data_IF_724316817234
#
_entry.id   IF_724316817234
#
_cell.length_a   1.000
_cell.length_b   1.000
_cell.length_c   1.000
_cell.angle_alpha   90.00
_cell.angle_beta   90.00
_cell.angle_gamma   90.00
#
_symmetry.space_group_name_H-M   'P 1'
#
loop_
_entity.id
_entity.type
_entity.pdbx_description
1 polymer ?
#
# COMPACT_ATOMS: atom_id res chain seq x y z
N UNK A 1 -11.71 -24.11 -4.44
CA UNK A 1 -11.37 -24.33 -5.70
C UNK A 1 -10.58 -23.10 -6.22
N UNK A 2 -9.66 -23.42 -7.25
CA UNK A 2 -8.76 -22.21 -7.60
C UNK A 2 -9.82 -21.83 -9.06
N UNK A 3 -9.78 -20.18 -9.40
CA UNK A 3 -10.31 -20.33 -10.52
C UNK A 3 -9.94 -20.16 -11.46
N UNK A 4 -10.19 -20.42 -12.87
CA UNK A 4 -10.11 -20.74 -13.77
C UNK A 4 -9.93 -19.10 -14.59
N UNK A 5 -9.29 -19.11 -15.67
CA UNK A 5 -9.08 -18.32 -16.70
C UNK A 5 -10.35 -17.48 -17.05
N UNK A 6 -11.34 -18.10 -17.19
CA UNK A 6 -12.89 -18.05 -17.21
C UNK A 6 -13.52 -17.08 -16.43
N UNK A 7 -13.30 -18.09 -14.93
CA UNK A 7 -13.79 -16.76 -13.63
C UNK A 7 -13.99 -16.06 -13.27
N UNK A 8 -12.43 -15.42 -13.97
CA UNK A 8 -12.25 -13.73 -13.73
C UNK A 8 -13.53 -12.77 -14.83
N UNK A 9 -13.99 -11.87 -13.39
CA UNK A 9 -15.21 -11.37 -14.11
C UNK A 9 -14.66 -10.38 -15.25
N UNK A 10 -15.06 -10.34 -16.38
CA UNK A 10 -15.22 -10.47 -17.35
C UNK A 10 -15.82 -9.38 -18.40
N UNK A 11 -16.50 -8.34 -17.45
CA UNK A 11 -16.93 -7.12 -18.32
C UNK A 11 -16.15 -5.95 -16.88
N UNK A 12 -15.52 -5.58 -17.76
CA UNK A 12 -14.76 -3.78 -17.25
C UNK A 12 -15.81 -3.33 -16.70
N UNK A 13 -17.20 -2.92 -16.85
CA UNK A 13 -18.08 -2.70 -16.93
C UNK A 13 -18.82 -3.01 -14.98
N UNK A 14 -18.87 -4.36 -15.00
CA UNK A 14 -19.46 -5.29 -13.20
C UNK A 14 -18.26 -4.59 -12.16
N UNK A 15 -16.71 -4.34 -13.14
CA UNK A 15 -15.43 -4.06 -12.12
C UNK A 15 -16.10 -2.43 -11.91
N UNK A 16 -16.12 -1.87 -12.93
CA UNK A 16 -16.54 -0.19 -12.31
C UNK A 16 -17.71 -0.25 -11.49
N UNK A 17 -18.93 -0.70 -11.71
CA UNK A 17 -20.00 -0.39 -10.76
C UNK A 17 -19.88 -0.83 -9.45
N UNK A 18 -18.99 -1.51 -9.15
CA UNK A 18 -18.56 -2.36 -7.63
C UNK A 18 -17.75 -1.06 -7.17
N UNK A 19 -16.71 -0.42 -7.74
CA UNK A 19 -15.85 0.52 -7.37
C UNK A 19 -16.84 1.84 -7.35
N UNK A 20 -17.66 2.09 -7.52
CA UNK A 20 -19.20 3.23 -7.97
C UNK A 20 -19.51 3.24 -6.09
N UNK A 21 -19.99 1.66 -6.17
CA UNK A 21 -20.77 1.49 -4.93
C UNK A 21 -19.55 1.91 -3.50
N UNK A 22 -18.34 1.24 -4.00
CA UNK A 22 -17.40 1.18 -3.12
C UNK A 22 -16.79 2.44 -2.73
N UNK A 23 -16.94 3.66 -3.81
CA UNK A 23 -16.76 4.82 -3.47
C UNK A 23 -17.77 5.83 -2.66
N UNK A 24 -19.12 5.61 -2.50
CA UNK A 24 -20.47 5.72 -2.38
C UNK A 24 -20.36 5.19 -0.78
N UNK A 25 -20.23 3.94 -0.18
CA UNK A 25 -19.85 3.64 0.71
C UNK A 25 -18.74 4.40 1.83
N UNK A 26 -17.61 4.84 1.04
CA UNK A 26 -16.52 4.99 1.65
C UNK A 26 -16.84 6.78 1.73
N UNK A 27 -17.62 7.63 0.79
CA UNK A 27 -18.55 8.81 0.88
C UNK A 27 -18.97 8.87 2.52
N UNK A 28 -19.84 8.07 2.24
CA UNK A 28 -20.96 7.98 3.43
C UNK A 28 -19.94 8.31 4.82
N UNK A 29 -19.22 6.73 5.05
CA UNK A 29 -18.32 6.65 6.42
C UNK A 29 -17.99 7.45 6.26
N UNK A 30 -17.15 8.57 5.73
CA UNK A 30 -16.11 9.44 6.44
C UNK A 30 -16.86 10.95 6.24
N UNK A 31 -18.32 10.82 5.96
CA UNK A 31 -18.73 12.23 6.51
C UNK A 31 -19.57 11.85 7.81
N UNK A 32 -19.47 11.36 8.27
CA UNK A 32 -19.70 10.37 10.17
C UNK A 32 -17.64 10.66 10.64
N UNK A 33 -17.17 10.95 9.96
CA UNK A 33 -15.84 10.72 10.38
C UNK A 33 -15.75 12.58 10.85
N UNK A 34 -14.88 12.95 12.22
CA UNK A 34 -14.67 14.25 12.54
C UNK A 34 -13.36 14.34 11.45
N UNK A 35 -13.15 15.41 12.08
CA UNK A 35 -11.84 15.52 11.40
C UNK A 35 -10.22 15.20 12.22
N UNK A 36 -10.21 14.95 13.33
CA UNK A 36 -9.16 14.17 13.97
C UNK A 36 -9.70 12.39 13.75
N UNK A 37 -10.55 12.29 13.74
CA UNK A 37 -10.57 11.05 12.63
C UNK A 37 -10.07 10.62 12.04
N UNK A 38 -10.22 11.63 10.62
CA UNK A 38 -9.58 11.57 9.43
C UNK A 38 -8.14 11.85 9.39
N UNK A 39 -7.53 12.65 10.41
CA UNK A 39 -6.04 12.78 10.46
C UNK A 39 -5.46 11.63 10.87
N UNK A 40 -6.20 10.69 12.02
CA UNK A 40 -5.92 9.67 12.34
C UNK A 40 -5.67 8.14 11.59
N UNK A 41 -6.52 8.64 10.57
CA UNK A 41 -6.45 7.24 9.47
C UNK A 41 -5.20 7.48 8.41
N UNK A 42 -4.95 9.00 8.26
CA UNK A 42 -4.10 8.95 7.14
C UNK A 42 -2.74 8.95 7.75
N UNK A 43 -2.45 8.26 9.10
CA UNK A 43 -1.55 7.97 9.95
C UNK A 43 -1.30 6.91 10.49
N UNK A 44 0.11 6.29 9.61
CA UNK A 44 0.14 5.13 10.98
C UNK A 44 0.53 4.99 12.35
N UNK A 45 -0.57 4.06 13.27
CA UNK A 45 0.04 4.13 14.79
C UNK A 45 1.04 2.59 14.85
N UNK A 46 1.02 2.63 16.37
CA UNK A 46 1.80 1.08 16.28
C UNK A 46 0.51 -0.04 16.77
N UNK A 47 0.89 -1.01 15.94
CA UNK A 47 -0.05 -2.14 16.50
C UNK A 47 0.64 -3.70 16.35
N UNK A 48 -0.16 -4.66 15.65
CA UNK A 48 0.65 -6.24 15.75
C UNK A 48 1.07 -6.42 13.84
N UNK A 49 1.13 -5.29 13.07
CA UNK A 49 1.15 -5.01 11.77
C UNK A 49 2.49 -4.30 11.23
N UNK A 50 3.37 -4.46 10.43
CA UNK A 50 4.18 -2.98 10.54
C UNK A 50 3.76 -2.20 10.03
N UNK A 51 2.64 -1.64 9.60
CA UNK A 51 1.93 -0.45 9.38
C UNK A 51 0.18 -0.70 9.81
N UNK A 52 -0.06 -0.29 11.03
CA UNK A 52 -1.22 -0.40 11.57
C UNK A 52 -1.92 1.21 11.01
N UNK A 53 -3.44 1.55 11.04
CA UNK A 53 -4.21 2.24 10.95
C UNK A 53 -5.53 1.97 12.46
N UNK A 54 -5.55 2.91 13.07
CA UNK A 54 -6.02 2.74 14.37
C UNK A 54 -7.71 2.29 14.56
N UNK A 55 -8.08 1.69 15.24
CA UNK A 55 -9.67 1.47 14.91
C UNK A 55 -10.35 2.79 15.54
N UNK A 56 -11.53 2.94 14.95
CA UNK A 56 -12.64 4.24 15.41
C UNK A 56 -13.59 3.09 15.69
N UNK A 57 -13.48 3.01 17.18
CA UNK A 57 -14.97 2.26 17.77
C UNK A 57 -16.29 2.52 17.24
N UNK A 58 -16.59 3.82 17.75
CA UNK A 58 -17.74 4.78 17.56
C UNK A 58 -18.26 4.27 16.24
N UNK A 59 -17.55 3.85 14.91
CA UNK A 59 -17.68 3.76 13.81
C UNK A 59 -18.37 2.38 13.50
N UNK A 60 -17.56 1.62 14.31
CA UNK A 60 -17.58 -0.03 14.31
C UNK A 60 -16.26 -0.43 13.16
N UNK A 61 -15.23 0.40 13.25
CA UNK A 61 -13.80 0.01 12.34
C UNK A 61 -12.64 0.01 13.30
N UNK A 62 -12.42 -1.63 12.91
CA UNK A 62 -11.76 -1.97 13.74
C UNK A 62 -10.03 -1.99 13.59
N UNK A 63 -9.94 -0.92 12.78
CA UNK A 63 -8.70 -0.38 11.78
C UNK A 63 -8.12 -1.04 10.91
N UNK A 64 -7.01 -0.69 10.12
CA UNK A 64 -6.05 -1.47 9.08
C UNK A 64 -5.05 -2.21 9.08
N UNK A 65 -4.91 -3.52 9.51
CA UNK A 65 -3.69 -4.09 9.25
C UNK A 65 -2.77 -4.34 8.00
N UNK A 66 -1.79 -3.58 7.75
CA UNK A 66 -0.32 -2.99 6.36
C UNK A 66 0.42 -4.22 6.65
N UNK A 67 0.96 -4.92 6.26
CA UNK A 67 1.64 -6.49 6.15
C UNK A 67 2.74 -6.35 5.03
N UNK A 68 4.18 -6.73 5.36
CA UNK A 68 4.67 -7.30 4.55
C UNK A 68 4.88 -8.87 4.32
N UNK A 69 4.93 -9.15 3.62
CA UNK A 69 5.59 -8.18 1.94
C UNK A 69 4.95 -9.71 0.85
N UNK A 70 5.98 -9.58 -0.40
CA UNK A 70 5.42 -10.28 -1.48
C UNK A 70 5.62 -11.42 -1.75
N UNK A 71 6.71 -12.11 -0.86
CA UNK A 71 6.85 -13.64 -0.86
C UNK A 71 6.51 -14.18 0.24
N UNK A 72 6.00 -13.66 1.58
CA UNK A 72 5.41 -14.27 2.10
C UNK A 72 4.98 -13.42 3.78
N UNK A 73 4.23 -13.33 4.59
CA UNK A 73 3.99 -12.68 5.44
C UNK A 73 5.15 -13.00 6.65
N UNK A 74 5.53 -11.39 6.43
CA UNK A 74 6.95 -10.82 7.37
C UNK A 74 6.46 -11.22 8.88
N UNK A 75 7.23 -11.89 10.07
CA UNK A 75 7.28 -11.59 10.99
C UNK A 75 6.42 -12.62 11.88
N UNK A 76 5.34 -13.93 11.20
CA UNK A 76 4.47 -14.33 12.03
C UNK A 76 4.97 -15.53 11.85
N UNK A 77 4.42 -16.36 12.58
CA UNK A 77 4.58 -18.29 12.93
C UNK A 77 3.47 -18.75 12.19
N UNK A 78 3.77 -20.32 11.90
CA UNK A 78 2.66 -20.85 11.08
C UNK A 78 2.31 -20.21 9.69
N UNK A 79 3.30 -20.11 8.88
CA UNK A 79 3.10 -19.66 7.69
C UNK A 79 3.62 -20.55 6.73
N UNK A 80 3.34 -20.13 5.23
CA UNK A 80 4.16 -20.47 4.44
C UNK A 80 4.83 -19.73 3.87
N UNK A 81 6.45 -19.81 3.52
CA UNK A 81 7.39 -18.61 2.65
C UNK A 81 7.03 -19.94 1.11
N UNK A 82 6.68 -18.56 0.05
CA UNK A 82 6.65 -19.15 -0.99
C UNK A 82 7.56 -18.73 -1.75
N UNK A 83 7.71 -19.03 -3.31
CA UNK A 83 8.61 -18.73 -4.26
C UNK A 83 8.66 -16.91 -4.80
N UNK A 84 9.71 -16.58 -4.28
CA UNK A 84 9.87 -15.02 -4.72
C UNK A 84 9.22 -14.21 -6.28
N UNK A 85 9.37 -13.72 -6.20
CA UNK A 85 8.11 -12.97 -7.63
C UNK A 85 9.15 -13.33 -9.61
N UNK A 86 10.75 -13.35 -8.95
CA UNK A 86 11.31 -13.33 -10.12
C UNK A 86 11.34 -15.19 -10.80
N UNK A 87 11.28 -15.95 -9.18
CA UNK A 87 10.85 -17.20 -9.64
C UNK A 87 9.66 -17.66 -10.19
N UNK A 88 8.51 -16.90 -9.76
CA UNK A 88 7.26 -16.92 -10.03
C UNK A 88 7.45 -16.62 -11.77
N UNK A 89 8.07 -15.63 -12.21
CA UNK A 89 8.31 -14.74 -13.47
C UNK A 89 8.93 -16.26 -14.19
N UNK A 90 10.04 -16.55 -13.60
CA UNK A 90 10.68 -17.64 -14.72
C UNK A 90 9.87 -19.20 -15.17
N UNK A 91 8.71 -19.00 -14.68
CA UNK A 91 7.62 -20.03 -15.28
C UNK A 91 6.89 -19.64 -16.38
N UNK A 92 7.28 -18.28 -17.16
CA UNK A 92 5.94 -17.67 -17.89
C UNK A 92 4.72 -18.37 -17.65
N UNK A 93 4.05 -18.84 -16.43
CA UNK A 93 2.42 -19.20 -16.43
C UNK A 93 1.99 -18.08 -15.56
N UNK A 94 0.82 -17.31 -16.21
CA UNK A 94 0.03 -16.38 -15.59
C UNK A 94 -1.13 -17.31 -14.77
N UNK A 95 -0.99 -18.84 -14.75
CA UNK A 95 -2.19 -19.51 -13.91
C UNK A 95 -1.67 -19.96 -13.18
N UNK A 96 -0.05 -20.13 -12.93
CA UNK A 96 0.34 -20.46 -11.48
C UNK A 96 1.03 -18.81 -11.28
N UNK A 97 1.53 -18.15 -11.55
CA UNK A 97 1.31 -16.63 -10.95
C UNK A 97 0.11 -16.30 -10.09
N UNK A 98 -1.23 -16.56 -10.60
CA UNK A 98 -2.30 -16.53 -9.70
C UNK A 98 -2.59 -17.16 -9.10
N UNK A 99 -2.99 -18.43 -9.27
CA UNK A 99 -2.58 -19.33 -8.07
C UNK A 99 -1.70 -19.02 -6.39
N UNK A 100 -0.41 -18.96 -7.12
CA UNK A 100 0.50 -18.56 -6.50
C UNK A 100 0.02 -17.56 -5.36
N UNK A 101 -0.18 -16.16 -6.05
CA UNK A 101 -1.00 -14.98 -5.57
C UNK A 101 -1.80 -15.07 -4.18
N UNK A 102 -3.09 -15.85 -5.09
CA UNK A 102 -3.78 -16.19 -4.13
C UNK A 102 -4.23 -16.77 -3.32
N UNK A 103 -3.58 -17.96 -2.71
CA UNK A 103 -3.18 -18.73 -1.75
C UNK A 103 -1.89 -17.82 -0.55
N UNK A 104 -1.25 -16.85 -1.31
CA UNK A 104 -0.27 -16.09 -0.22
C UNK A 104 -1.61 -14.86 0.21
N UNK A 105 -2.56 -14.34 -0.47
CA UNK A 105 -3.30 -13.51 -0.41
C UNK A 105 -4.25 -13.90 1.06
N UNK A 106 -4.62 -15.33 0.67
CA UNK A 106 -5.82 -16.04 1.71
C UNK A 106 -4.32 -16.43 2.99
N UNK A 107 -3.16 -16.48 3.09
CA UNK A 107 -2.81 -16.51 4.66
C UNK A 107 -2.58 -15.18 4.86
N UNK A 108 -2.55 -14.43 3.94
CA UNK A 108 -2.56 -12.88 4.76
C UNK A 108 -3.87 -12.44 5.36
N UNK A 109 -5.17 -12.60 4.27
CA UNK A 109 -6.26 -12.65 5.53
C UNK A 109 -6.59 -13.56 6.85
N UNK A 110 -5.75 -14.83 6.35
CA UNK A 110 -6.37 -15.51 8.06
C UNK A 110 -5.19 -15.19 9.13
N UNK A 111 -4.76 -14.49 8.87
CA UNK A 111 -3.95 -13.39 9.93
C UNK A 111 -4.42 -12.10 10.13
N UNK A 112 -5.36 -11.67 9.49
CA UNK A 112 -5.67 -10.77 9.80
C UNK A 112 -5.42 -9.97 8.95
N UNK A 113 -4.71 -9.32 7.94
CA UNK A 113 -3.86 -8.36 7.27
C UNK A 113 -4.96 -7.95 6.27
N UNK A 114 -5.24 -6.70 6.81
CA UNK A 114 -6.10 -6.05 5.39
C UNK A 114 -5.53 -5.55 3.90
N UNK A 115 -4.35 -5.58 4.24
CA UNK A 115 -2.91 -4.66 2.67
C UNK A 115 -1.65 -5.73 2.82
N UNK A 116 -1.88 -6.50 1.70
CA UNK A 116 -0.71 -7.14 1.54
C UNK A 116 0.13 -6.14 0.74
N UNK A 117 1.78 -5.47 1.09
CA UNK A 117 2.60 -4.95 1.14
C UNK A 117 3.53 -5.33 -0.42
N UNK A 118 2.44 -5.45 -1.25
CA UNK A 118 3.05 -6.22 -2.63
C UNK A 118 1.99 -6.39 -3.82
N UNK A 119 2.03 -6.58 -4.96
CA UNK A 119 3.04 -7.41 -5.09
C UNK A 119 4.20 -6.09 -5.96
N UNK A 120 5.62 -6.32 -6.12
CA UNK A 120 6.78 -5.51 -6.53
C UNK A 120 6.35 -4.85 -8.45
N UNK A 121 6.58 -4.14 -8.49
CA UNK A 121 6.72 -3.34 -10.01
C UNK A 121 7.60 -2.47 -10.03
N UNK A 122 8.57 -2.27 -9.11
CA UNK A 122 9.46 -1.45 -9.12
C UNK A 122 10.47 -1.66 -7.43
N UNK A 123 11.70 -2.29 -7.59
CA UNK A 123 12.78 -2.08 -9.05
C UNK A 123 12.27 -3.19 -10.55
N UNK A 124 12.06 -2.12 -11.49
CA UNK A 124 12.27 -3.29 -13.14
C UNK A 124 13.71 -3.36 -13.45
N UNK A 125 14.65 -3.63 -12.38
CA UNK A 125 15.90 -3.67 -12.13
C UNK A 125 16.82 -3.22 -13.53
N UNK A 126 17.19 -2.04 -13.68
CA UNK A 126 18.17 -1.30 -14.47
C UNK A 126 19.03 -1.92 -14.64
N UNK A 127 19.52 -2.03 -12.71
CA UNK A 127 20.64 -2.68 -12.85
C UNK A 127 20.78 -3.97 -12.54
N UNK A 128 21.32 -4.86 -12.83
CA UNK A 128 21.23 -6.49 -12.73
C UNK A 128 21.71 -6.56 -11.29
N UNK A 129 22.91 -5.65 -10.79
CA UNK A 129 22.90 -5.26 -9.39
C UNK A 129 22.39 -4.87 -7.90
N UNK A 130 20.65 -4.52 -8.80
CA UNK A 130 19.71 -4.03 -7.58
C UNK A 130 19.11 -5.07 -6.92
N UNK A 131 19.57 -4.42 -5.58
CA UNK A 131 19.56 -5.54 -3.96
C UNK A 131 18.23 -6.00 -4.13
N UNK A 132 16.73 -5.17 -4.55
CA UNK A 132 15.45 -6.02 -4.80
C UNK A 132 14.82 -6.29 -5.95
N UNK A 133 15.76 -6.76 -6.96
CA UNK A 133 15.51 -7.08 -8.44
C UNK A 133 14.72 -8.34 -7.85
N UNK A 134 14.66 -9.19 -7.46
CA UNK A 134 14.35 -10.41 -6.64
C UNK A 134 13.05 -10.27 -6.48
N UNK A 135 12.63 -9.46 -5.84
CA UNK A 135 11.32 -9.15 -5.02
C UNK A 135 9.98 -8.68 -6.01
N UNK A 136 10.21 -8.29 -6.95
CA UNK A 136 10.19 -8.29 -8.23
C UNK A 136 9.83 -9.41 -9.51
N UNK A 137 9.34 -9.45 -10.84
CA UNK A 137 9.32 -10.06 -11.90
C UNK A 137 10.39 -9.69 -12.40
N UNK A 138 10.23 -9.35 -13.81
CA UNK A 138 11.33 -9.05 -14.90
C UNK A 138 11.87 -7.40 -14.82
N UNK A 139 12.74 -7.40 -15.80
CA UNK A 139 13.15 -6.24 -16.65
C UNK A 139 12.68 -5.95 -17.54
N UNK A 140 11.40 -6.71 -18.15
CA UNK A 140 10.63 -6.90 -19.62
C UNK A 140 9.21 -6.18 -18.58
N UNK A 141 9.07 -4.98 -19.39
CA UNK A 141 8.07 -4.51 -19.10
C UNK A 141 6.28 -5.18 -19.98
N UNK A 142 6.28 -5.68 -20.62
CA UNK A 142 5.06 -6.59 -21.04
C UNK A 142 4.62 -7.65 -19.87
N UNK A 143 5.50 -8.54 -19.45
CA UNK A 143 5.83 -9.42 -18.80
C UNK A 143 5.46 -9.46 -17.35
N UNK A 144 6.03 -8.38 -16.80
CA UNK A 144 6.23 -7.67 -15.68
C UNK A 144 4.67 -7.01 -15.45
N UNK A 145 4.25 -6.58 -16.20
CA UNK A 145 2.65 -5.50 -16.18
C UNK A 145 1.58 -7.29 -16.53
N UNK A 146 1.49 -7.82 -17.33
CA UNK A 146 0.65 -8.79 -17.08
C UNK A 146 0.74 -9.76 -15.78
N UNK A 147 1.90 -10.02 -15.65
CA UNK A 147 1.84 -10.93 -13.97
C UNK A 147 1.95 -9.89 -12.65
N UNK A 148 2.15 -9.05 -12.42
CA UNK A 148 1.63 -7.64 -11.37
C UNK A 148 0.02 -7.31 -12.13
N UNK A 149 -0.80 -7.52 -12.96
CA UNK A 149 -2.18 -7.40 -12.87
C UNK A 149 -2.60 -8.80 -12.73
N UNK A 150 -2.13 -10.08 -12.76
CA UNK A 150 -2.69 -11.11 -12.52
C UNK A 150 -2.47 -11.06 -10.55
N UNK A 151 -1.55 -10.95 -10.27
CA UNK A 151 -0.72 -11.36 -8.90
C UNK A 151 -2.09 -10.36 -8.14
N UNK A 152 -1.83 -9.37 -8.37
CA UNK A 152 -3.09 -8.08 -7.97
C UNK A 152 -4.53 -8.90 -8.03
N UNK A 153 -5.14 -9.33 -9.09
CA UNK A 153 -6.35 -9.62 -8.95
C UNK A 153 -6.60 -10.98 -7.92
N UNK A 154 -5.58 -11.89 -8.03
CA UNK A 154 -5.45 -13.13 -7.06
C UNK A 154 -5.66 -13.07 -5.96
N UNK A 155 -4.44 -12.02 -4.99
CA UNK A 155 -4.45 -10.74 -3.93
C UNK A 155 -6.37 -10.72 -3.43
N UNK A 156 -6.60 -9.66 -4.65
CA UNK A 156 -7.84 -9.02 -4.43
C UNK A 156 -9.01 -9.98 -4.39
N UNK A 157 -8.76 -11.26 -4.93
CA UNK A 157 -9.46 -12.40 -4.74
C UNK A 157 -9.82 -13.15 -3.69
N UNK A 158 -8.89 -13.43 -3.14
CA UNK A 158 -8.30 -13.59 -1.53
C UNK A 158 -9.00 -12.84 -0.23
N UNK A 159 -9.65 -11.65 -0.51
CA UNK A 159 -10.42 -10.64 0.38
C UNK A 159 -9.04 -9.19 0.69
N UNK A 160 -7.63 -9.65 0.43
CA UNK A 160 -6.92 -8.18 1.14
C UNK A 160 -6.55 -7.92 -0.23
N UNK A 161 -6.33 -5.96 0.35
CA UNK A 161 -6.14 -5.37 -0.53
C UNK A 161 -4.49 -5.49 -0.93
N UNK A 162 -4.06 -5.24 -2.50
CA UNK A 162 -2.67 -5.45 -3.08
C UNK A 162 -2.43 -3.67 -3.05
N UNK A 163 -1.24 -3.72 -1.97
CA UNK A 163 -0.42 -2.46 -2.35
C UNK A 163 0.92 -2.11 -3.01
N UNK A 164 0.75 -2.13 -4.67
CA UNK A 164 1.40 -2.74 -5.36
C UNK A 164 2.71 -1.50 -5.09
N UNK A 165 4.23 -2.04 -5.29
CA UNK A 165 5.17 -0.83 -4.93
C UNK A 165 6.69 -1.35 -5.82
N UNK A 166 7.61 -0.77 -5.91
CA UNK A 166 7.44 0.86 -5.40
C UNK A 166 7.31 1.89 -6.60
N UNK A 167 6.26 2.57 -6.36
CA UNK A 167 6.07 3.43 -7.88
C UNK A 167 6.73 4.76 -7.24
N UNK A 168 7.62 5.19 -7.90
CA UNK A 168 8.39 4.60 -9.06
C UNK A 168 9.83 4.75 -8.97
N UNK A 169 10.33 3.98 -9.84
CA UNK A 169 12.05 4.30 -10.48
C UNK A 169 12.95 4.31 -9.44
N UNK A 170 12.69 3.45 -8.34
CA UNK A 170 13.18 3.17 -7.10
C UNK A 170 14.02 2.03 -7.67
N UNK A 171 15.17 2.28 -8.42
CA UNK A 171 15.80 1.04 -9.46
C UNK A 171 17.75 0.83 -8.77
N UNK A 172 17.71 1.36 -7.54
CA UNK A 172 18.72 1.11 -7.08
C UNK A 172 18.76 1.51 -5.25
N UNK A 173 19.38 0.44 -4.44
CA UNK A 173 19.33 0.80 -3.18
C UNK A 173 20.34 1.58 -2.65
N UNK A 174 21.11 2.06 -2.99
CA UNK A 174 21.90 2.79 -2.76
C UNK A 174 21.39 4.31 -2.58
N UNK A 175 21.39 5.18 -1.87
CA UNK A 175 21.02 6.15 -1.75
C UNK A 175 19.77 6.32 -2.10
N UNK A 176 18.91 5.29 -1.84
CA UNK A 176 17.43 5.57 -1.76
C UNK A 176 16.92 6.53 -0.38
N UNK A 177 17.88 6.32 0.72
CA UNK A 177 17.76 7.44 1.80
C UNK A 177 18.86 8.48 1.73
N UNK A 178 18.07 10.03 2.56
CA UNK A 178 19.64 10.28 2.82
C UNK A 178 20.56 9.70 3.53
N UNK A 179 22.04 10.12 3.46
CA UNK A 179 23.06 9.26 4.26
C UNK A 179 23.73 10.44 4.72
N UNK A 180 25.04 9.84 5.47
CA UNK A 180 25.72 10.77 6.14
C UNK A 180 27.50 10.75 6.05
N UNK A 181 27.91 11.51 5.27
CA UNK A 181 29.74 11.51 4.95
C UNK A 181 30.02 11.47 6.24
N UNK A 182 31.74 11.27 6.11
CA UNK A 182 32.43 10.98 7.35
C UNK A 182 32.55 12.53 7.77
N UNK A 183 32.48 13.58 7.41
CA UNK A 183 31.92 14.90 7.91
C UNK A 183 30.95 15.15 8.70
N UNK A 184 30.02 14.43 8.20
CA UNK A 184 28.44 14.58 9.07
C UNK A 184 27.76 15.30 7.48
N UNK A 185 28.20 15.74 6.39
CA UNK A 185 27.46 16.80 5.91
C UNK A 185 26.25 15.36 5.61
N UNK A 186 25.01 15.46 5.19
CA UNK A 186 23.84 14.83 4.56
C UNK A 186 23.76 14.62 3.12
N UNK A 187 24.02 13.27 2.40
CA UNK A 187 23.94 13.15 1.30
C UNK A 187 22.63 13.03 1.04
N UNK A 188 21.88 14.09 0.49
CA UNK A 188 20.67 13.59 0.11
C UNK A 188 19.90 12.31 -1.17
N UNK A 189 18.74 11.71 -0.91
CA UNK A 189 18.50 10.47 -1.67
C UNK A 189 18.54 11.17 -3.38
N UNK A 190 18.12 10.15 -3.85
CA UNK A 190 18.01 10.76 -5.37
C UNK A 190 16.16 10.44 -5.85
N UNK A 191 15.89 11.43 -6.60
CA UNK A 191 14.37 11.80 -6.24
C UNK A 191 13.48 11.05 -7.54
N UNK A 192 12.32 10.31 -7.89
CA UNK A 192 11.56 10.19 -8.98
C UNK A 192 10.00 10.58 -8.61
N UNK A 193 10.21 11.07 -9.39
CA UNK A 193 8.65 12.06 -9.67
C UNK A 193 7.51 12.06 -10.97
N UNK A 194 6.75 11.49 -10.45
CA UNK A 194 5.30 11.32 -11.54
C UNK A 194 4.44 11.01 -10.48
N UNK A 195 3.04 11.76 -11.58
CA UNK A 195 1.81 11.57 -11.12
C UNK A 195 0.89 9.88 -11.09
N UNK A 196 -0.40 9.82 -10.36
CA UNK A 196 -0.66 8.51 -10.00
C UNK A 196 -2.35 8.68 -9.91
N UNK A 197 -3.15 8.31 -9.87
CA UNK A 197 -4.44 7.88 -9.24
C UNK A 197 -5.22 7.70 -8.53
N UNK A 198 -4.29 6.29 -8.08
CA UNK A 198 -4.79 5.40 -6.81
C UNK A 198 -4.60 6.39 -5.51
N UNK A 199 -4.20 6.08 -4.00
CA UNK A 199 -3.99 6.43 -3.12
C UNK A 199 -2.46 6.15 -2.52
N UNK A 200 -1.70 6.56 -2.40
CA UNK A 200 -0.34 6.91 -2.42
C UNK A 200 0.15 6.36 -0.71
N UNK A 201 0.83 5.59 -0.43
CA UNK A 201 1.14 4.90 1.00
C UNK A 201 2.49 5.76 0.65
N UNK A 202 3.27 6.24 1.84
CA UNK A 202 4.65 6.54 1.79
C UNK A 202 5.27 5.23 2.09
N UNK A 203 6.46 4.70 1.53
CA UNK A 203 7.76 3.73 2.18
C UNK A 203 7.49 4.25 3.28
N UNK A 204 8.10 3.31 4.31
CA UNK A 204 8.20 3.71 5.74
C UNK A 204 9.51 4.51 5.53
N UNK A 205 9.26 5.88 6.55
CA UNK A 205 10.15 7.13 6.71
C UNK A 205 10.30 7.61 5.44
N UNK A 206 9.60 7.67 3.92
CA UNK A 206 9.75 8.10 2.47
C UNK A 206 9.19 9.63 2.66
N UNK A 207 8.16 9.78 3.36
CA UNK A 207 7.47 11.28 3.35
C UNK A 207 8.73 12.10 4.20
N UNK A 208 8.55 13.58 3.17
CA UNK A 208 9.34 14.65 3.67
C UNK A 208 8.69 15.75 4.32
N UNK A 209 7.46 15.87 4.04
CA UNK A 209 7.01 17.12 4.35
C UNK A 209 5.60 16.42 4.85
N UNK A 210 4.47 17.81 5.44
CA UNK A 210 2.88 17.80 5.80
C UNK A 210 2.73 18.25 4.48
N UNK A 211 1.86 19.24 4.64
CA UNK A 211 0.93 19.75 3.97
C UNK A 211 1.16 19.72 2.63
N UNK A 212 2.81 20.24 2.23
CA UNK A 212 3.54 19.78 0.72
C UNK A 212 3.04 18.12 0.07
N UNK A 213 3.36 17.14 0.83
CA UNK A 213 3.44 15.87 0.50
C UNK A 213 1.81 15.19 0.46
N UNK A 214 1.23 15.93 1.03
CA UNK A 214 -0.47 15.58 1.42
C UNK A 214 -1.51 16.46 -0.39
N UNK A 215 -0.64 17.69 -0.25
CA UNK A 215 -1.24 18.34 -1.75
C UNK A 215 -0.42 17.68 -2.91
N UNK A 216 0.95 16.74 -3.06
CA UNK A 216 1.32 16.40 -3.91
C UNK A 216 0.80 14.39 -4.09
N UNK A 217 -0.42 14.50 -3.83
CA UNK A 217 -0.94 13.34 -3.74
C UNK A 217 -0.55 11.87 -2.85
N UNK A 218 0.35 12.57 -1.57
CA UNK A 218 0.50 11.11 -0.55
C UNK A 218 -0.57 11.05 0.15
N UNK A 219 -1.43 10.31 0.20
CA UNK A 219 -2.69 10.04 0.37
C UNK A 219 -2.41 9.78 2.19
N UNK A 220 -1.27 8.40 2.66
CA UNK A 220 -1.14 7.96 3.97
C UNK A 220 0.14 7.65 4.18
N UNK A 221 0.57 8.36 5.19
CA UNK A 221 2.06 8.61 5.74
C UNK A 221 2.18 7.16 6.66
N UNK A 222 3.26 6.08 6.50
CA UNK A 222 3.55 5.28 7.05
C UNK A 222 5.45 5.19 7.48
N UNK A 223 5.55 4.49 8.67
CA UNK A 223 4.29 4.27 10.11
C UNK A 223 3.94 5.21 10.46
N UNK A 224 4.33 6.75 10.18
CA UNK A 224 3.81 7.47 10.94
C UNK A 224 4.55 8.29 11.89
N UNK A 225 5.65 8.01 12.04
CA UNK A 225 6.72 8.43 12.89
C UNK A 225 7.80 8.53 11.98
N UNK A 226 8.57 9.74 12.50
CA UNK A 226 9.85 10.70 11.33
C UNK A 226 10.86 9.04 11.47
N UNK A 227 11.14 8.29 12.93
CA UNK A 227 12.03 7.40 13.13
C UNK A 227 12.09 6.60 13.13
N UNK A 228 12.61 5.50 13.28
CA UNK A 228 12.55 3.90 13.28
C UNK A 228 12.70 3.50 14.62
N UNK A 229 13.46 4.04 15.57
CA UNK A 229 13.68 3.45 16.99
C UNK A 229 12.70 3.85 18.23
N UNK A 230 12.20 5.28 17.98
CA UNK A 230 11.46 5.65 19.07
C UNK A 230 10.21 6.74 18.25
N UNK A 231 9.45 6.68 19.03
CA UNK A 231 7.76 7.31 18.57
C UNK A 231 8.37 9.10 18.37
N UNK A 232 8.28 9.50 17.78
CA UNK A 232 8.91 10.78 17.04
C UNK A 232 7.79 11.80 16.64
N UNK A 233 7.93 13.10 16.37
CA UNK A 233 7.47 13.46 16.08
C UNK A 233 6.66 13.24 13.92
N UNK A 234 5.51 13.76 13.57
CA UNK A 234 5.03 13.12 12.28
C UNK A 234 4.86 14.40 11.38
N UNK A 235 5.15 13.87 10.13
CA UNK A 235 4.66 14.88 9.61
C UNK A 235 2.74 14.80 9.03
N UNK A 236 1.90 14.10 9.57
CA UNK A 236 0.77 13.96 9.51
C UNK A 236 0.01 14.21 10.87
N UNK A 237 -1.03 13.99 11.28
CA UNK A 237 -1.58 13.24 12.07
C UNK A 237 -2.14 15.03 13.01
N UNK A 238 -2.18 14.91 14.11
CA UNK A 238 -2.28 16.15 14.29
C UNK A 238 -1.95 17.42 13.81
N UNK A 239 -0.32 17.54 13.16
CA UNK A 239 -0.03 18.39 11.70
C UNK A 239 -1.86 18.73 10.74
N UNK A 240 -1.72 17.93 10.65
CA UNK A 240 -2.92 18.10 8.85
C UNK A 240 -3.82 18.60 9.73
N UNK A 241 -4.50 18.15 11.08
CA UNK A 241 -5.60 19.15 12.14
C UNK A 241 -5.17 20.37 11.98
N UNK A 242 -3.99 20.69 12.48
CA UNK A 242 -3.44 22.22 12.24
C UNK A 242 -3.64 22.81 11.19
N UNK A 243 -3.23 22.16 10.30
CA UNK A 243 -3.37 22.61 8.90
C UNK A 243 -4.68 23.38 8.29
N UNK A 244 -5.50 22.20 8.79
CA UNK A 244 -6.84 22.54 7.90
C UNK A 244 -7.41 23.87 8.86
N UNK A 245 -7.02 23.49 10.42
CA UNK A 245 -7.74 24.60 11.38
C UNK A 245 -7.41 26.21 11.06
N UNK A 246 -5.97 26.28 10.24
CA UNK A 246 -5.12 27.50 10.30
C UNK A 246 -5.41 28.03 8.29
N UNK A 247 -6.40 26.87 8.10
CA UNK A 247 -6.76 26.67 6.35
C UNK A 247 -5.25 27.22 5.46
N UNK A 248 -4.18 26.00 5.74
CA UNK A 248 -3.09 25.89 5.28
C UNK A 248 -3.37 24.79 4.29
N UNK A 249 -4.28 23.80 4.54
CA UNK A 249 -5.14 22.57 3.67
C UNK A 249 -6.25 22.87 3.62
N UNK A 250 -7.28 22.66 2.40
CA UNK A 250 -8.32 22.36 2.24
C UNK A 250 -9.08 21.48 3.12
N UNK A 251 -9.93 21.31 3.96
CA UNK A 251 -10.58 20.36 4.81
C UNK A 251 -11.36 19.25 3.84
N UNK A 252 -10.99 19.25 2.71
CA UNK A 252 -11.74 18.45 1.78
C UNK A 252 -10.31 17.34 1.19
N UNK A 253 -9.16 17.62 1.62
CA UNK A 253 -8.45 17.19 1.03
C UNK A 253 -8.18 16.00 2.27
N UNK A 254 -8.24 15.66 3.36
CA UNK A 254 -8.27 14.69 4.27
C UNK A 254 -9.38 14.02 3.94
N UNK A 255 -10.62 14.73 3.89
CA UNK A 255 -11.77 13.84 3.10
C UNK A 255 -11.59 12.87 2.19
N UNK A 256 -10.93 13.41 1.18
CA UNK A 256 -9.99 12.72 -0.42
C UNK A 256 -9.28 11.64 0.12
N UNK A 257 -8.54 11.91 0.96
CA UNK A 257 -7.18 11.02 1.39
C UNK A 257 -7.86 9.94 2.13
N UNK A 258 -8.86 9.94 2.97
CA UNK A 258 -9.52 8.91 3.70
C UNK A 258 -10.44 7.70 2.44
N UNK A 259 -11.61 9.15 1.98
CA UNK A 259 -12.48 8.32 1.01
C UNK A 259 -11.24 7.01 0.12
N UNK A 260 -10.44 7.44 -0.35
CA UNK A 260 -9.60 6.71 -1.30
C UNK A 260 -8.80 5.57 -0.49
N UNK A 261 -8.53 5.93 1.17
CA UNK A 261 -8.13 4.40 1.83
C UNK A 261 -9.44 3.51 1.68
N UNK A 262 -10.60 4.30 2.22
CA UNK A 262 -11.86 2.85 2.92
C UNK A 262 -12.35 2.73 0.78
N UNK A 263 -12.02 2.91 0.22
CA UNK A 263 -13.19 2.42 -1.00
C UNK A 263 -12.38 0.73 -1.53
N UNK A 264 -10.95 0.52 -0.94
CA UNK A 264 -10.23 -1.03 -1.03
C UNK A 264 -11.28 -1.61 -0.17
N UNK A 265 -10.97 -1.11 0.70
CA UNK A 265 -11.95 -1.37 2.27
C UNK A 265 -13.47 -2.10 2.20
N UNK A 266 -13.90 -1.09 1.43
CA UNK A 266 -15.73 -1.42 1.17
C UNK A 266 -15.80 -2.27 0.16
N UNK A 267 -14.51 -2.32 -0.90
CA UNK A 267 -14.79 -3.11 -2.40
C UNK A 267 -14.43 -4.45 -2.17
N UNK A 268 -13.60 -4.96 -1.15
CA UNK A 268 -13.20 -6.33 -0.72
C UNK A 268 -14.07 -6.57 0.21
N UNK A 269 -15.60 -5.75 0.81
CA UNK A 269 -16.42 -6.12 1.99
C UNK A 269 -15.37 -6.40 3.53
N UNK A 270 -14.33 -5.94 3.87
CA UNK A 270 -13.72 -5.88 4.80
C UNK A 270 -14.30 -5.47 6.13
N UNK A 271 -15.64 -4.62 5.73
CA UNK A 271 -16.58 -4.25 6.70
C UNK A 271 -16.91 -4.83 7.15
N UNK A 272 -17.06 -6.63 6.67
CA UNK A 272 -18.33 -7.58 6.84
C UNK A 272 -17.94 -8.63 7.89
N UNK A 273 -16.76 -8.41 7.89
CA UNK A 273 -15.51 -9.67 8.66
C UNK A 273 -15.98 -9.89 10.49
#
# INVERSE_FOLDING_TARGET
MVPSLSDLPSSLHYRSRRWEEALEAAGDFVDHLTLAEKAGMIIGTTGACLGDVAPISRLNLTGLCLQDGPQAIRNAPFVSVFPAQLSVEASWDLLLAHQHAFYMGTEFCAKGAHVVLGPIAGPLGRSPFGGRNWEGFSLEAYLSGELVAVTIQAIQSAGAQAATKHYIINKEEIQRNPTFSANRMTIEAIRSNIDDKGYVVSDWFTARAGVPSANASLNMNMPGSMNFLRKSASYFGENITAAVNNGSLSSDRPRDMVVRILIPYFHLKQDKD
#
